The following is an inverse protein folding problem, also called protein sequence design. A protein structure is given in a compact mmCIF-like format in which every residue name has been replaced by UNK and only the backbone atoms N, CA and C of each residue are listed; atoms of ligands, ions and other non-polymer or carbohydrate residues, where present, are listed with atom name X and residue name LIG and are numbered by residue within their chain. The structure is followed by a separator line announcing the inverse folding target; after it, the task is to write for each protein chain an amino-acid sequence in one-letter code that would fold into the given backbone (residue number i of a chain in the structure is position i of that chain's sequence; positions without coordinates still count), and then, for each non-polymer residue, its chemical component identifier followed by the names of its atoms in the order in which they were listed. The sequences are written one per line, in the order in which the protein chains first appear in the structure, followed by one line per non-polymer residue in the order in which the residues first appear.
data_IF_172286830040
#
_entry.id   IF_172286830040
#
_cell.length_a   1.000
_cell.length_b   1.000
_cell.length_c   1.000
_cell.angle_alpha   90.00
_cell.angle_beta   90.00
_cell.angle_gamma   90.00
#
_symmetry.space_group_name_H-M   'P 1'
#
loop_
_entity.id
_entity.type
_entity.pdbx_description
1 polymer ?
#
# COMPACT_ATOMS: atom_id res chain seq x y z
N UNK A 1 56.98 -14.75 -26.39
CA UNK A 1 57.04 -15.94 -25.08
C UNK A 1 56.98 -15.54 -23.52
N UNK A 2 56.54 -14.67 -23.37
CA UNK A 2 56.48 -13.50 -22.05
C UNK A 2 54.99 -12.98 -21.86
N UNK A 3 54.30 -13.05 -22.34
CA UNK A 3 52.94 -11.98 -22.18
C UNK A 3 51.95 -13.24 -21.81
N UNK A 4 52.06 -14.30 -22.26
CA UNK A 4 51.53 -15.64 -21.60
C UNK A 4 51.73 -15.61 -19.64
N UNK A 5 52.31 -15.08 -19.33
CA UNK A 5 52.31 -15.73 -17.84
C UNK A 5 52.15 -14.39 -17.19
N UNK A 6 51.49 -13.24 -17.03
CA UNK A 6 51.45 -12.21 -16.48
C UNK A 6 49.15 -12.30 -15.94
N UNK A 7 48.91 -12.97 -16.98
CA UNK A 7 47.30 -13.43 -16.82
C UNK A 7 46.98 -14.47 -15.45
N UNK A 8 48.22 -15.41 -15.08
CA UNK A 8 48.02 -16.33 -14.20
C UNK A 8 48.24 -15.92 -12.80
N UNK A 9 48.33 -14.26 -13.10
CA UNK A 9 48.39 -13.60 -11.69
C UNK A 9 47.34 -13.03 -10.89
N UNK A 10 46.34 -12.31 -11.68
CA UNK A 10 45.11 -12.26 -10.95
C UNK A 10 43.92 -13.39 -10.02
N UNK A 11 44.89 -13.59 -8.99
CA UNK A 11 44.33 -13.88 -7.67
C UNK A 11 42.70 -14.34 -7.42
N UNK A 12 42.66 -15.33 -7.52
CA UNK A 12 42.11 -15.93 -6.23
C UNK A 12 40.95 -15.32 -5.33
N UNK A 13 39.66 -15.42 -6.23
CA UNK A 13 38.65 -14.51 -5.72
C UNK A 13 37.84 -15.40 -4.57
N UNK A 14 38.68 -15.58 -3.19
CA UNK A 14 37.93 -16.08 -2.26
C UNK A 14 36.73 -15.46 -1.62
N UNK A 15 35.83 -15.63 -2.12
CA UNK A 15 34.27 -15.17 -1.96
C UNK A 15 34.34 -15.30 -0.61
N UNK A 16 35.07 -15.50 0.59
CA UNK A 16 35.22 -14.99 2.47
C UNK A 16 33.42 -14.64 2.40
N UNK A 17 32.79 -15.55 3.01
CA UNK A 17 31.24 -15.53 3.73
C UNK A 17 31.64 -15.03 4.81
N UNK A 18 31.72 -13.75 4.81
CA UNK A 18 32.00 -12.75 6.14
C UNK A 18 30.67 -12.75 6.74
N UNK A 19 30.46 -13.88 7.68
CA UNK A 19 29.31 -13.85 8.28
C UNK A 19 29.23 -12.29 9.23
N UNK A 20 28.49 -11.40 9.23
CA UNK A 20 28.69 -9.91 9.86
C UNK A 20 27.77 -10.25 10.84
N UNK A 21 27.94 -10.25 12.23
CA UNK A 21 27.59 -9.88 13.31
C UNK A 21 26.61 -9.15 13.30
N UNK A 22 26.93 -8.15 13.09
CA UNK A 22 25.38 -6.64 12.54
C UNK A 22 24.26 -6.65 11.73
N UNK A 23 24.70 -7.60 10.72
CA UNK A 23 23.39 -8.22 10.48
C UNK A 23 22.64 -9.51 10.74
N UNK A 24 22.85 -9.88 11.97
CA UNK A 24 21.93 -10.72 12.39
C UNK A 24 21.33 -9.80 13.78
N UNK A 25 22.33 -8.57 14.28
CA UNK A 25 21.80 -7.54 15.41
C UNK A 25 20.22 -7.99 15.33
N UNK A 26 19.13 -7.15 14.26
CA UNK A 26 18.18 -6.66 13.54
C UNK A 26 17.42 -7.99 14.20
N UNK A 27 17.61 -9.30 14.22
CA UNK A 27 16.59 -10.51 14.06
C UNK A 27 16.50 -10.99 15.50
N UNK A 28 17.09 -10.26 16.14
CA UNK A 28 17.13 -10.66 17.42
C UNK A 28 16.16 -10.22 18.36
N UNK A 29 15.78 -9.23 18.13
CA UNK A 29 14.40 -8.47 18.59
C UNK A 29 12.64 -9.11 17.98
N UNK A 30 13.08 -9.50 16.98
CA UNK A 30 11.38 -10.48 16.39
C UNK A 30 11.55 -11.57 16.88
N UNK A 31 13.07 -12.47 16.84
CA UNK A 31 13.01 -13.74 17.58
C UNK A 31 12.89 -13.76 19.03
N UNK A 32 12.92 -12.89 19.79
CA UNK A 32 12.85 -12.76 21.16
C UNK A 32 11.61 -12.26 21.15
N UNK A 33 10.97 -12.02 20.57
CA UNK A 33 9.23 -11.21 21.09
C UNK A 33 8.12 -12.30 20.18
N UNK A 34 8.91 -13.53 19.47
CA UNK A 34 7.95 -14.34 19.00
C UNK A 34 8.16 -15.52 20.31
N UNK A 35 9.58 -15.68 20.53
CA UNK A 35 9.54 -16.40 22.05
C UNK A 35 8.97 -16.49 23.43
N UNK A 36 9.07 -15.14 23.15
CA UNK A 36 7.86 -14.27 24.66
C UNK A 36 6.75 -14.63 24.56
N UNK A 37 6.30 -14.66 23.11
CA UNK A 37 4.72 -14.77 22.74
C UNK A 37 4.15 -16.52 22.93
N UNK A 38 5.19 -16.90 22.35
CA UNK A 38 4.95 -18.21 22.42
C UNK A 38 4.80 -18.91 23.81
N UNK A 39 5.47 -18.32 24.38
CA UNK A 39 5.76 -18.46 25.98
C UNK A 39 4.37 -17.61 27.10
N UNK A 40 4.78 -16.63 26.56
CA UNK A 40 3.10 -16.19 27.28
C UNK A 40 1.73 -16.54 27.11
N UNK A 41 1.56 -17.92 25.66
CA UNK A 41 0.41 -18.63 25.46
C UNK A 41 0.52 -19.56 26.33
N UNK A 42 1.45 -20.22 26.49
CA UNK A 42 1.64 -21.35 27.06
C UNK A 42 1.98 -21.46 28.41
N UNK A 43 2.06 -20.47 28.87
CA UNK A 43 1.54 -19.88 30.42
C UNK A 43 0.35 -19.89 30.73
N UNK A 44 -0.88 -20.08 29.84
CA UNK A 44 -1.77 -19.47 29.90
C UNK A 44 -2.50 -18.07 30.39
N UNK A 45 -1.85 -17.11 30.23
CA UNK A 45 -1.64 -15.82 29.91
C UNK A 45 -2.80 -15.58 29.09
N UNK A 46 -2.57 -16.50 27.83
CA UNK A 46 -3.33 -15.88 26.74
C UNK A 46 -4.20 -16.94 26.41
N UNK A 47 -5.37 -17.28 25.38
CA UNK A 47 -6.13 -18.22 24.94
C UNK A 47 -5.26 -19.16 24.19
N UNK A 48 -4.80 -20.50 24.12
CA UNK A 48 -4.10 -21.05 23.72
C UNK A 48 -4.21 -21.50 22.23
N UNK A 49 -5.20 -20.73 21.65
CA UNK A 49 -5.93 -20.62 20.16
C UNK A 49 -5.06 -19.41 19.78
N UNK A 50 -4.48 -18.70 20.40
CA UNK A 50 -3.40 -17.60 19.78
C UNK A 50 -1.75 -17.88 19.90
N UNK A 51 -1.86 -18.78 20.22
CA UNK A 51 -0.17 -19.45 20.35
C UNK A 51 0.61 -19.17 19.05
N UNK A 52 1.41 -19.17 18.69
CA UNK A 52 2.55 -19.62 17.07
C UNK A 52 2.36 -20.42 16.61
N UNK A 53 2.45 -21.71 17.48
CA UNK A 53 1.88 -22.95 17.27
C UNK A 53 0.85 -23.56 16.59
N UNK A 54 -0.09 -23.24 17.35
CA UNK A 54 -1.47 -23.65 17.40
C UNK A 54 -1.99 -22.41 15.71
N UNK A 55 -1.84 -21.59 15.40
CA UNK A 55 -2.06 -21.00 13.88
C UNK A 55 -1.49 -21.56 12.82
N UNK A 56 -0.34 -22.19 13.03
CA UNK A 56 0.21 -22.85 12.28
C UNK A 56 -0.22 -24.39 11.84
N UNK A 57 -0.95 -25.26 13.37
CA UNK A 57 -1.81 -26.42 12.83
C UNK A 57 -3.32 -25.95 12.48
N UNK A 58 -3.51 -24.85 12.86
CA UNK A 58 -4.64 -24.61 12.30
C UNK A 58 -4.39 -24.11 10.79
N UNK A 59 -3.54 -23.08 10.84
CA UNK A 59 -3.22 -22.39 9.17
C UNK A 59 -3.28 -23.97 7.89
N UNK A 60 -2.49 -25.23 8.75
CA UNK A 60 -2.34 -26.58 7.95
C UNK A 60 -3.81 -27.04 7.73
N UNK A 61 -4.34 -27.48 9.17
CA UNK A 61 -5.57 -28.29 8.71
C UNK A 61 -6.79 -27.69 8.12
N UNK A 62 -7.15 -26.34 8.09
CA UNK A 62 -8.11 -25.63 7.57
C UNK A 62 -7.76 -25.45 5.96
N UNK A 63 -5.99 -25.70 5.78
CA UNK A 63 -5.64 -25.51 4.30
C UNK A 63 -6.46 -27.04 3.77
N UNK A 64 -6.01 -27.99 4.35
CA UNK A 64 -6.93 -29.39 4.29
C UNK A 64 -8.25 -29.34 4.32
N UNK A 65 -9.04 -28.96 4.27
CA UNK A 65 -10.68 -28.77 4.76
C UNK A 65 -11.11 -27.72 3.70
N UNK A 66 -9.78 -27.05 2.81
CA UNK A 66 -10.46 -25.70 1.90
C UNK A 66 -11.24 -24.87 2.18
N UNK A 67 -11.61 -24.67 3.76
CA UNK A 67 -11.46 -23.40 4.42
C UNK A 67 -11.09 -22.32 4.29
N UNK A 68 -10.32 -22.57 4.21
CA UNK A 68 -8.58 -21.03 4.57
C UNK A 68 -8.93 -21.01 2.55
N UNK A 69 -9.23 -21.57 1.94
CA UNK A 69 -9.68 -21.03 0.49
C UNK A 69 -10.63 -19.95 0.41
N UNK A 70 -11.61 -20.76 0.70
CA UNK A 70 -13.21 -20.20 0.62
C UNK A 70 -13.35 -18.91 1.29
N UNK A 71 -12.92 -18.89 3.02
CA UNK A 71 -12.68 -17.79 3.90
C UNK A 71 -11.53 -17.06 3.00
N UNK A 72 -10.56 -16.73 2.29
CA UNK A 72 -9.82 -15.74 1.46
C UNK A 72 -10.33 -15.41 0.87
N UNK A 73 -10.92 -16.19 -0.69
CA UNK A 73 -12.00 -15.84 -1.65
C UNK A 73 -12.95 -15.53 -1.17
N UNK A 74 -13.75 -15.14 0.13
CA UNK A 74 -14.73 -14.59 0.26
C UNK A 74 -14.12 -13.06 0.86
N UNK A 75 -12.86 -13.24 1.87
CA UNK A 75 -12.50 -11.68 2.08
C UNK A 75 -11.82 -11.31 1.09
N UNK A 76 -11.11 -11.55 -0.28
CA UNK A 76 -11.06 -10.78 -1.38
C UNK A 76 -11.66 -10.52 -2.12
N UNK A 77 -12.82 -11.22 -2.44
CA UNK A 77 -14.32 -10.66 -3.01
C UNK A 77 -15.02 -9.60 -2.28
N UNK A 78 -15.52 -9.43 -0.86
CA UNK A 78 -15.71 -8.22 0.10
C UNK A 78 -14.75 -7.26 -0.45
N UNK A 79 -13.55 -7.37 -0.15
CA UNK A 79 -12.60 -5.98 -0.36
C UNK A 79 -12.50 -5.60 -2.08
N UNK A 80 -12.76 -6.30 -2.88
CA UNK A 80 -12.66 -6.32 -4.28
C UNK A 80 -13.99 -5.10 -4.51
N UNK A 81 -15.26 -5.55 -4.12
CA UNK A 81 -16.44 -4.95 -4.74
C UNK A 81 -16.64 -3.93 -3.52
N UNK A 82 -15.93 -3.81 -2.51
CA UNK A 82 -15.80 -2.80 -1.70
C UNK A 82 -15.24 -1.21 -2.34
N UNK A 83 -13.93 -2.00 -2.62
CA UNK A 83 -12.72 -1.28 -3.37
C UNK A 83 -13.56 -0.34 -4.83
N UNK A 84 -14.51 -1.32 -5.43
CA UNK A 84 -14.78 -0.78 -6.93
C UNK A 84 -16.18 0.01 -6.27
N UNK A 85 -17.00 -0.35 -5.20
CA UNK A 85 -18.26 1.10 -5.05
C UNK A 85 -17.43 1.92 -4.81
N UNK A 86 -16.63 1.77 -3.13
CA UNK A 86 -16.10 2.82 -2.63
C UNK A 86 -15.23 3.55 -3.47
N UNK A 87 -14.30 3.37 -4.06
CA UNK A 87 -13.67 3.84 -5.12
C UNK A 87 -13.99 4.62 -5.92
N UNK A 88 -15.12 4.14 -6.91
CA UNK A 88 -15.77 4.58 -8.15
C UNK A 88 -16.48 6.07 -7.66
N UNK A 89 -17.08 5.96 -6.37
CA UNK A 89 -17.72 7.19 -5.45
C UNK A 89 -16.49 8.18 -4.94
N UNK A 90 -15.19 7.83 -4.40
CA UNK A 90 -14.43 8.53 -4.18
C UNK A 90 -13.82 9.22 -5.12
N UNK A 91 -13.65 8.59 -6.22
CA UNK A 91 -12.57 9.15 -7.78
C UNK A 91 -14.31 10.04 -8.16
N UNK A 92 -15.17 9.75 -8.18
CA UNK A 92 -16.04 10.56 -8.75
C UNK A 92 -16.16 12.28 -7.86
N UNK A 93 -16.42 12.26 -6.70
CA UNK A 93 -15.97 12.87 -5.65
C UNK A 93 -14.46 13.77 -5.88
N UNK A 94 -13.56 13.15 -5.75
CA UNK A 94 -12.45 13.58 -5.58
C UNK A 94 -12.14 14.64 -6.61
N UNK A 95 -12.80 13.61 -8.09
CA UNK A 95 -12.46 14.30 -9.32
C UNK A 95 -13.24 15.52 -9.58
N UNK A 96 -14.42 15.73 -9.11
CA UNK A 96 -15.83 17.03 -8.75
C UNK A 96 -14.88 17.80 -8.29
N UNK A 97 -14.48 17.43 -7.10
CA UNK A 97 -13.91 18.35 -5.85
C UNK A 97 -12.15 18.93 -6.60
N UNK A 98 -12.01 18.77 -7.70
CA UNK A 98 -10.28 18.61 -7.99
C UNK A 98 -10.75 19.62 -9.16
N UNK A 99 -11.57 19.94 -9.72
CA UNK A 99 -12.11 20.84 -11.05
C UNK A 99 -12.78 21.66 -10.33
N UNK A 100 -14.00 22.18 -9.58
CA UNK A 100 -14.86 22.81 -8.86
C UNK A 100 -14.45 23.48 -8.12
N UNK A 101 -13.98 24.81 -7.99
CA UNK A 101 -13.53 25.54 -6.87
C UNK A 101 -14.66 25.09 -5.23
N UNK A 102 -15.95 25.11 -5.82
CA UNK A 102 -17.07 25.74 -4.88
C UNK A 102 -17.53 24.44 -4.35
N UNK A 103 -17.31 23.28 -4.85
CA UNK A 103 -17.20 22.31 -4.16
C UNK A 103 -16.18 21.37 -3.49
N UNK A 104 -15.13 22.34 -3.43
CA UNK A 104 -13.93 21.83 -2.36
C UNK A 104 -14.26 22.88 -1.54
N UNK A 105 -14.96 23.97 -1.53
CA UNK A 105 -14.69 25.36 0.12
C UNK A 105 -16.00 24.47 0.62
N UNK A 106 -16.65 23.73 0.15
CA UNK A 106 -18.01 22.69 1.29
C UNK A 106 -18.02 21.56 1.50
N UNK A 107 -17.10 20.71 0.48
CA UNK A 107 -16.69 19.57 1.16
C UNK A 107 -15.14 19.16 1.75
N UNK A 108 -14.16 20.34 1.46
CA UNK A 108 -12.76 20.26 2.18
C UNK A 108 -12.73 20.11 3.66
N UNK A 109 -13.76 20.91 4.68
CA UNK A 109 -14.46 20.46 5.65
C UNK A 109 -14.84 19.26 6.29
N UNK A 110 -16.01 18.91 5.64
CA UNK A 110 -16.65 17.76 5.53
C UNK A 110 -15.46 16.38 5.50
N UNK A 111 -14.65 16.37 4.57
CA UNK A 111 -13.92 14.72 4.37
C UNK A 111 -12.93 15.41 5.77
N UNK A 112 -12.71 16.45 5.76
CA UNK A 112 -11.82 16.23 6.90
C UNK A 112 -11.98 16.15 8.20
N UNK A 113 -13.76 16.01 8.76
CA UNK A 113 -14.01 15.78 9.60
C UNK A 113 -14.49 14.29 9.44
N UNK A 114 -14.43 13.52 8.65
CA UNK A 114 -15.04 12.38 8.04
C UNK A 114 -13.68 11.18 8.71
N UNK A 115 -12.13 12.14 8.33
CA UNK A 115 -10.70 11.42 8.05
C UNK A 115 -10.43 11.53 9.89
N UNK A 116 -11.62 11.93 10.64
CA UNK A 116 -10.96 12.18 12.14
C UNK A 116 -11.47 10.91 12.20
N UNK A 117 -12.67 10.38 12.33
CA UNK A 117 -13.75 9.01 12.30
C UNK A 117 -12.84 8.28 12.28
N UNK A 118 -12.80 7.36 13.27
CA UNK A 118 -12.08 5.72 12.74
C UNK A 118 -13.27 5.15 12.69
N UNK A 119 -12.86 4.58 11.52
CA UNK A 119 -13.98 3.65 10.48
C UNK A 119 -14.62 2.47 11.69
N UNK A 120 -13.13 1.85 12.63
CA UNK A 120 -13.92 1.16 13.93
C UNK A 120 -15.23 1.49 14.19
N UNK A 121 -15.38 2.80 14.25
CA UNK A 121 -16.77 3.76 15.36
C UNK A 121 -17.82 3.35 14.91
N UNK A 122 -17.58 2.94 13.27
CA UNK A 122 -18.50 3.27 12.33
C UNK A 122 -19.93 2.05 11.91
N UNK A 123 -18.94 1.08 13.14
CA UNK A 123 -19.45 -0.42 12.58
C UNK A 123 -20.92 -0.52 13.41
N UNK A 124 -21.21 -0.04 14.68
CA UNK A 124 -22.48 0.15 15.30
C UNK A 124 -23.95 0.87 13.90
N UNK A 125 -23.09 1.89 13.44
CA UNK A 125 -24.35 2.57 12.63
C UNK A 125 -24.62 1.72 11.20
N UNK A 126 -23.39 1.19 10.60
CA UNK A 126 -23.21 0.35 9.37
C UNK A 126 -24.02 -0.94 9.63
N UNK A 127 -24.26 -1.77 10.93
CA UNK A 127 -25.43 -2.55 11.66
C UNK A 127 -26.39 -2.28 11.72
N UNK A 128 -27.22 -1.10 12.61
CA UNK A 128 -28.25 -0.63 12.21
C UNK A 128 -28.82 0.13 11.57
N UNK A 129 -28.19 0.53 10.15
CA UNK A 129 -28.73 0.42 9.21
C UNK A 129 -28.78 -0.49 8.07
N UNK A 130 -28.25 -1.28 7.72
CA UNK A 130 -28.16 -2.64 7.05
C UNK A 130 -27.98 -3.67 7.70
N UNK A 131 -27.96 -3.83 8.73
CA UNK A 131 -28.38 -5.11 9.55
C UNK A 131 -27.13 -5.78 9.47
N UNK A 132 -27.10 -7.36 10.08
CA UNK A 132 -25.92 -7.81 9.94
C UNK A 132 -26.10 -8.82 9.25
N UNK A 133 -24.57 -8.64 8.25
CA UNK A 133 -24.59 -9.70 6.99
C UNK A 133 -23.64 -9.38 6.24
N UNK A 134 -23.15 -9.57 5.04
CA UNK A 134 -22.28 -8.95 3.89
C UNK A 134 -22.55 -7.69 3.69
N UNK A 135 -23.54 -7.05 3.23
CA UNK A 135 -23.83 -5.93 2.82
C UNK A 135 -23.25 -5.10 3.85
N UNK A 136 -23.30 -4.86 5.31
CA UNK A 136 -22.63 -4.64 5.98
C UNK A 136 -21.17 -4.22 6.41
N UNK A 137 -20.84 -5.64 5.65
CA UNK A 137 -19.07 -5.76 5.80
C UNK A 137 -18.65 -4.63 4.46
N UNK A 138 -19.41 -4.95 3.47
CA UNK A 138 -18.75 -4.42 2.19
C UNK A 138 -19.23 -3.28 2.52
N UNK A 139 -20.11 -2.66 2.93
CA UNK A 139 -20.04 -0.87 3.06
C UNK A 139 -19.25 -0.27 4.43
N UNK A 140 -18.78 -1.12 4.93
CA UNK A 140 -17.65 -0.30 6.17
C UNK A 140 -16.82 -0.32 4.94
N UNK A 141 -16.14 -0.98 4.23
CA UNK A 141 -15.03 -1.34 3.30
C UNK A 141 -14.97 -0.26 2.49
N UNK A 142 -16.55 0.29 1.79
CA UNK A 142 -16.39 1.30 0.96
C UNK A 142 -16.28 2.38 1.50
N UNK A 143 -16.56 2.78 2.84
CA UNK A 143 -16.82 4.25 3.41
C UNK A 143 -15.09 4.05 3.55
N UNK A 144 -14.60 2.77 3.59
CA UNK A 144 -13.08 3.43 4.56
C UNK A 144 -12.11 3.01 3.17
N UNK A 145 -12.47 3.03 2.15
CA UNK A 145 -11.49 2.83 0.62
C UNK A 145 -12.00 4.34 0.24
N UNK A 146 -13.30 4.70 0.11
CA UNK A 146 -13.60 5.84 -0.32
C UNK A 146 -12.53 7.37 0.35
N UNK A 147 -12.26 7.41 1.36
CA UNK A 147 -11.28 9.01 2.12
C UNK A 147 -10.26 8.75 1.23
N UNK A 148 -9.47 7.64 1.24
CA UNK A 148 -7.81 7.50 0.47
C UNK A 148 -8.05 7.92 -0.96
N UNK A 149 -8.98 7.33 -1.77
CA UNK A 149 -9.38 7.39 -2.83
C UNK A 149 -9.75 8.77 -3.71
N UNK A 150 -10.19 9.49 -2.73
CA UNK A 150 -10.80 10.93 -2.82
C UNK A 150 -9.34 11.65 -2.97
N UNK A 151 -8.80 11.61 -1.39
CA UNK A 151 -7.05 12.00 -1.99
C UNK A 151 -6.72 12.14 -1.97
N UNK A 152 -6.27 11.02 -2.77
CA UNK A 152 -5.13 10.58 -3.97
C UNK A 152 -5.96 11.31 -5.25
N UNK A 153 -6.89 11.07 -5.35
CA UNK A 153 -7.07 11.71 -7.20
C UNK A 153 -7.49 12.84 -6.73
N UNK A 154 -7.70 13.99 -5.85
CA UNK A 154 -7.74 15.38 -5.51
C UNK A 154 -6.33 16.09 -5.24
N UNK A 155 -5.80 15.25 -5.14
CA UNK A 155 -4.06 15.53 -4.49
C UNK A 155 -3.04 15.41 -6.28
N UNK A 156 -3.69 14.09 -6.83
CA UNK A 156 -3.51 13.89 -7.88
C UNK A 156 -3.66 15.07 -8.98
N UNK A 157 -4.87 15.39 -8.89
CA UNK A 157 -5.14 16.56 -9.66
C UNK A 157 -4.74 18.06 -10.09
N UNK A 158 -4.24 17.85 -8.51
CA UNK A 158 -3.60 19.26 -8.24
C UNK A 158 -2.37 19.74 -7.99
N UNK A 159 -1.12 18.20 -8.44
CA UNK A 159 -0.05 18.01 -8.06
C UNK A 159 0.56 18.48 -9.25
N UNK A 160 0.00 18.90 -10.68
CA UNK A 160 -0.07 19.97 -12.13
C UNK A 160 0.26 20.52 -11.52
N UNK A 161 1.83 20.57 -11.97
CA UNK A 161 3.07 21.97 -12.05
C UNK A 161 1.94 23.53 -12.51
N UNK A 162 2.22 24.41 -12.14
CA UNK A 162 1.37 25.44 -12.23
C UNK A 162 1.61 26.13 -13.18
N UNK A 163 2.74 26.21 -13.90
CA UNK A 163 3.37 26.72 -14.76
C UNK A 163 2.84 25.96 -16.48
N UNK A 164 2.52 24.64 -16.51
CA UNK A 164 1.73 23.57 -17.17
C UNK A 164 0.46 24.47 -17.53
N UNK A 165 -0.41 24.63 -16.20
CA UNK A 165 -1.57 25.12 -16.06
C UNK A 165 -1.87 26.84 -16.84
N UNK A 166 -0.48 27.42 -16.36
CA UNK A 166 -0.70 28.97 -17.05
C UNK A 166 -0.43 28.79 -18.31
N UNK A 167 0.58 27.68 -18.95
CA UNK A 167 0.41 27.91 -20.43
C UNK A 167 -0.21 27.07 -21.15
N UNK A 168 -1.33 26.13 -20.78
CA UNK A 168 -2.42 25.54 -21.55
C UNK A 168 -3.52 26.79 -21.49
N UNK A 169 -3.68 27.39 -20.44
CA UNK A 169 -4.56 28.84 -20.19
C UNK A 169 -3.98 30.02 -21.79
N UNK A 170 -2.64 29.76 -21.53
CA UNK A 170 -2.60 30.97 -22.79
C UNK A 170 -3.03 30.62 -24.35
N UNK A 171 -3.24 29.13 -24.16
CA UNK A 171 -3.61 28.33 -25.59
C UNK A 171 -4.96 27.92 -25.94
N UNK A 172 -6.03 28.84 -24.21
CA UNK A 172 -7.50 28.51 -24.28
C UNK A 172 -8.11 27.23 -24.40
N UNK A 173 -6.88 26.61 -23.51
CA UNK A 173 -7.59 25.39 -23.01
C UNK A 173 -7.92 25.19 -21.76
N UNK A 174 -9.20 24.09 -21.67
CA UNK A 174 -10.32 24.25 -20.34
C UNK A 174 -9.57 23.21 -19.65
N UNK A 175 -9.85 23.15 -18.52
CA UNK A 175 -9.37 22.41 -17.47
C UNK A 175 -9.70 20.99 -17.34
N UNK A 176 -10.66 20.50 -18.12
CA UNK A 176 -10.78 19.48 -19.08
C UNK A 176 -9.80 18.59 -19.69
N UNK A 177 -9.62 19.73 -20.78
CA UNK A 177 -8.67 19.77 -21.43
C UNK A 177 -7.16 19.39 -21.17
N UNK A 178 -6.35 20.73 -20.21
CA UNK A 178 -5.28 20.18 -19.70
C UNK A 178 -5.36 18.77 -18.79
N UNK A 179 -6.39 18.09 -18.31
CA UNK A 179 -6.30 17.10 -17.45
C UNK A 179 -6.17 16.11 -18.63
N UNK A 180 -7.12 15.57 -19.60
CA UNK A 180 -6.62 14.31 -20.90
C UNK A 180 -5.66 14.53 -21.16
N UNK A 181 -5.29 15.83 -21.93
CA UNK A 181 -4.17 15.79 -22.80
C UNK A 181 -2.61 16.00 -22.16
N UNK A 182 -2.82 16.67 -20.97
CA UNK A 182 -1.34 16.99 -20.42
C UNK A 182 -0.90 15.85 -19.52
N UNK A 183 -2.09 16.04 -18.27
CA UNK A 183 -1.61 15.48 -17.02
C UNK A 183 -1.73 13.64 -17.29
N UNK A 184 -3.08 13.27 -17.71
CA UNK A 184 -3.08 11.95 -17.85
C UNK A 184 -1.53 10.92 -18.59
N UNK A 185 -1.29 11.88 -19.70
CA UNK A 185 -0.15 10.71 -20.81
C UNK A 185 0.98 11.51 -19.80
N UNK A 186 1.50 12.22 -19.17
CA UNK A 186 2.92 12.64 -18.40
C UNK A 186 2.75 11.42 -17.09
N UNK A 187 1.79 11.20 -16.61
CA UNK A 187 1.66 10.32 -15.32
C UNK A 187 2.43 8.93 -15.98
N UNK A 188 1.69 8.18 -16.73
CA UNK A 188 2.18 6.98 -17.34
C UNK A 188 3.83 7.14 -17.54
N UNK A 189 4.04 7.77 -18.03
CA UNK A 189 5.87 8.00 -18.60
C UNK A 189 6.72 8.02 -17.41
N UNK A 190 6.42 8.92 -16.50
CA UNK A 190 7.16 8.92 -15.32
C UNK A 190 7.10 7.46 -14.06
N UNK A 191 6.15 6.72 -14.24
CA UNK A 191 6.16 5.65 -13.30
C UNK A 191 7.34 4.48 -13.88
N UNK A 192 7.86 4.39 -15.36
CA UNK A 192 8.74 3.53 -15.39
C UNK A 192 9.99 3.86 -15.27
N UNK A 193 10.28 5.07 -14.93
CA UNK A 193 11.61 5.99 -15.10
C UNK A 193 12.13 5.54 -13.02
N UNK A 194 11.72 6.01 -12.61
CA UNK A 194 11.50 5.33 -11.08
C UNK A 194 11.58 4.10 -10.66
N UNK A 195 11.99 2.91 -11.40
CA UNK A 195 12.10 1.72 -11.19
C UNK A 195 13.57 1.54 -11.64
N UNK A 196 14.44 2.33 -12.34
CA UNK A 196 15.62 2.31 -13.46
C UNK A 196 16.67 3.36 -12.17
N UNK A 197 15.98 4.13 -11.31
CA UNK A 197 17.05 5.11 -10.43
C UNK A 197 17.06 4.44 -9.24
N UNK A 198 16.27 3.75 -8.94
CA UNK A 198 16.22 3.10 -7.60
C UNK A 198 17.14 1.98 -7.55
N UNK A 199 17.02 1.10 -8.93
CA UNK A 199 18.37 -0.08 -9.30
C UNK A 199 19.53 0.34 -9.11
N UNK A 200 20.31 1.91 -9.63
CA UNK A 200 21.24 2.49 -10.01
C UNK A 200 21.81 3.02 -8.10
N UNK A 201 20.80 3.29 -7.29
CA UNK A 201 21.40 3.89 -5.85
C UNK A 201 21.70 2.48 -4.96
N UNK A 202 21.10 1.34 -5.58
CA UNK A 202 21.77 0.08 -4.66
C UNK A 202 23.34 -0.42 -5.27
N UNK A 203 23.57 -0.02 -6.41
CA UNK A 203 24.78 0.00 -7.08
C UNK A 203 25.87 0.31 -6.58
N UNK A 204 25.31 2.33 -6.66
CA UNK A 204 26.44 3.22 -6.57
C UNK A 204 26.46 2.80 -4.96
N UNK A 205 25.92 2.57 -4.27
CA UNK A 205 26.30 2.70 -2.34
C UNK A 205 27.55 1.26 -2.07
N UNK A 206 27.83 0.54 -2.76
CA UNK A 206 28.94 -0.28 -2.61
C UNK A 206 30.32 -0.11 -2.78
N UNK A 207 30.51 1.19 -3.70
CA UNK A 207 31.69 2.17 -4.32
C UNK A 207 32.16 3.34 -3.38
N UNK A 208 31.61 3.64 -2.39
CA UNK A 208 32.06 4.76 -1.19
C UNK A 208 32.30 4.61 -0.46
N UNK A 209 33.53 3.36 -0.71
CA UNK A 209 34.11 3.44 0.93
C UNK A 209 35.39 2.60 0.58
#
# INVERSE_FOLDING_TARGET
MQEAREIAITKNNKHGWHFNFHTLLPWILPISLVGLWQLSASVGLMASSVSPLAVIQDGITLSQSGELQANISISLYRASVGLVIGGSMGFIFGFLNGLFSVFRDIFDTSIQMLRNIPHLSLIPLVIITFGIGETAKISLVAIGVMSPIYINTFHGIRSVDRKLIEMGQSYGLTRWQLLTKIIIPRRFANDFDGLALRIGCYVDHIDCF
#
